data_IF_331080283516
#
_entry.id   IF_331080283516
#
_cell.length_a   1.000
_cell.length_b   1.000
_cell.length_c   1.000
_cell.angle_alpha   90.00
_cell.angle_beta   90.00
_cell.angle_gamma   90.00
#
_symmetry.space_group_name_H-M   'P 1'
#
loop_
_entity.id
_entity.type
_entity.pdbx_description
1 polymer ?
#
# COMPACT_ATOMS: atom_id res chain seq x y z
N UNK A 1 -25.11 -9.10 26.75
CA UNK A 1 -26.80 -9.16 27.62
C UNK A 1 -26.68 -7.90 28.33
N UNK A 2 -27.01 -6.99 28.12
CA UNK A 2 -27.36 -5.93 29.19
C UNK A 2 -27.97 -6.35 30.32
N UNK A 3 -27.47 -6.04 31.67
CA UNK A 3 -27.78 -6.73 33.25
C UNK A 3 -28.92 -6.00 33.52
N UNK A 4 -30.17 -6.67 34.23
CA UNK A 4 -31.52 -6.10 34.38
C UNK A 4 -31.29 -5.33 35.22
N UNK A 5 -31.98 -3.82 35.18
CA UNK A 5 -32.15 -2.74 36.19
C UNK A 5 -32.77 -3.42 37.01
N UNK A 6 -32.70 -3.49 38.37
CA UNK A 6 -33.49 -3.79 39.54
C UNK A 6 -34.27 -2.22 39.76
N UNK A 7 -34.80 -2.02 40.07
CA UNK A 7 -35.77 -0.83 40.46
C UNK A 7 -35.53 -0.49 42.18
N UNK A 8 -34.81 0.82 42.51
CA UNK A 8 -33.87 0.83 43.81
C UNK A 8 -35.44 1.46 44.58
N UNK A 9 -36.42 1.61 44.47
CA UNK A 9 -37.83 1.89 45.19
C UNK A 9 -39.13 2.03 44.74
N UNK A 10 -39.63 1.34 44.97
CA UNK A 10 -40.96 1.15 44.43
C UNK A 10 -42.37 2.26 45.56
N UNK A 11 -42.69 3.51 44.92
CA UNK A 11 -43.44 4.50 45.90
C UNK A 11 -44.74 3.82 46.02
N UNK A 12 -45.21 3.92 46.98
CA UNK A 12 -46.72 2.79 46.91
C UNK A 12 -47.95 3.92 46.60
N UNK A 13 -48.82 4.01 45.40
CA UNK A 13 -49.95 4.75 45.45
C UNK A 13 -50.48 5.19 46.33
N UNK A 14 -50.52 6.84 46.16
CA UNK A 14 -51.26 7.91 47.30
C UNK A 14 -49.94 8.87 48.26
N UNK A 15 -48.63 8.32 47.57
CA UNK A 15 -47.42 9.56 48.58
C UNK A 15 -47.72 10.36 47.49
N UNK A 16 -47.51 11.67 48.31
CA UNK A 16 -46.95 12.76 47.45
C UNK A 16 -45.28 12.63 46.90
N UNK A 17 -45.07 12.73 45.44
CA UNK A 17 -43.84 13.14 45.23
C UNK A 17 -43.06 13.71 44.89
N UNK A 18 -42.39 13.31 45.20
CA UNK A 18 -40.87 14.14 45.41
C UNK A 18 -40.74 15.30 44.46
N UNK A 19 -40.70 16.79 45.68
CA UNK A 19 -40.69 17.95 44.11
C UNK A 19 -39.98 17.79 43.34
N UNK A 20 -40.72 18.25 42.01
CA UNK A 20 -39.89 17.64 40.86
C UNK A 20 -38.66 19.15 40.69
N UNK A 21 -37.81 18.98 39.79
CA UNK A 21 -36.89 20.00 39.35
C UNK A 21 -37.88 21.11 39.36
N UNK A 22 -36.82 22.39 39.41
CA UNK A 22 -37.33 23.45 39.69
C UNK A 22 -37.55 24.40 37.98
N UNK A 23 -38.29 25.05 37.95
CA UNK A 23 -39.50 25.60 36.54
C UNK A 23 -37.87 25.91 35.57
N UNK A 24 -38.22 26.07 34.38
CA UNK A 24 -36.92 26.64 33.41
C UNK A 24 -37.26 28.18 34.02
N UNK A 25 -35.74 28.72 34.48
CA UNK A 25 -35.98 30.22 34.83
C UNK A 25 -35.81 30.48 35.98
N UNK A 26 -36.21 29.40 37.08
CA UNK A 26 -36.18 29.90 38.86
C UNK A 26 -34.42 29.37 39.34
N UNK A 27 -33.71 29.89 39.93
CA UNK A 27 -32.35 29.90 40.09
C UNK A 27 -32.68 28.61 40.93
N UNK A 28 -31.99 27.91 40.77
CA UNK A 28 -32.39 26.78 42.09
C UNK A 28 -31.45 27.03 43.50
N UNK A 29 -32.11 26.38 44.83
CA UNK A 29 -31.77 27.01 45.98
C UNK A 29 -30.11 26.84 46.21
N UNK A 30 -29.65 26.10 45.13
CA UNK A 30 -28.07 25.48 46.05
C UNK A 30 -27.00 26.80 44.72
N UNK A 31 -27.88 27.32 44.34
CA UNK A 31 -27.29 28.85 43.15
C UNK A 31 -27.40 30.01 43.76
N UNK A 32 -26.27 30.82 44.31
CA UNK A 32 -26.59 32.38 45.03
C UNK A 32 -26.66 33.14 43.86
N UNK A 33 -27.15 34.10 43.90
CA UNK A 33 -27.40 35.23 42.85
C UNK A 33 -26.15 35.34 42.56
N UNK A 34 -26.18 35.42 41.24
CA UNK A 34 -25.20 36.62 40.67
C UNK A 34 -25.00 37.94 41.29
N UNK A 35 -23.67 38.30 41.70
CA UNK A 35 -23.36 39.39 42.15
C UNK A 35 -23.58 40.19 40.68
N UNK A 36 -24.27 41.65 41.09
CA UNK A 36 -24.30 43.09 39.76
C UNK A 36 -22.71 43.08 39.09
N UNK A 37 -23.02 43.20 38.28
CA UNK A 37 -21.54 43.62 37.54
C UNK A 37 -20.89 44.64 37.72
N UNK A 38 -19.42 44.70 37.44
CA UNK A 38 -18.81 45.66 38.18
C UNK A 38 -19.31 46.55 37.41
N UNK A 39 -19.11 48.17 37.46
CA UNK A 39 -19.30 48.93 36.83
C UNK A 39 -18.22 49.51 35.53
N UNK A 40 -18.89 49.49 34.44
CA UNK A 40 -17.81 49.63 33.21
C UNK A 40 -16.71 50.29 33.09
N UNK A 41 -15.43 50.04 32.82
CA UNK A 41 -14.70 51.12 33.20
C UNK A 41 -15.01 52.47 31.97
N UNK A 42 -14.00 53.60 32.42
CA UNK A 42 -14.14 55.03 31.80
C UNK A 42 -13.54 54.34 30.27
N UNK A 43 -14.77 55.08 29.13
CA UNK A 43 -14.31 55.19 28.14
C UNK A 43 -12.97 56.08 27.78
N UNK A 44 -12.01 55.07 26.71
CA UNK A 44 -10.78 56.21 26.07
C UNK A 44 -11.47 57.04 25.44
N UNK A 45 -10.18 58.25 24.95
CA UNK A 45 -10.85 59.25 24.17
C UNK A 45 -11.16 58.69 22.56
N UNK A 46 -12.03 59.20 21.99
CA UNK A 46 -12.79 58.63 20.40
C UNK A 46 -11.29 59.23 19.55
N UNK A 47 -10.71 57.84 19.30
CA UNK A 47 -9.71 57.49 18.35
C UNK A 47 -11.03 58.12 16.95
N UNK A 48 -10.61 58.86 16.00
CA UNK A 48 -11.14 59.09 14.73
C UNK A 48 -10.94 58.34 13.86
N UNK A 49 -12.00 57.34 13.88
CA UNK A 49 -12.50 56.40 12.35
C UNK A 49 -11.75 56.51 10.71
N UNK A 50 -10.33 55.97 10.16
CA UNK A 50 -9.95 56.23 9.60
C UNK A 50 -11.51 55.65 8.55
N UNK A 51 -11.17 56.77 7.02
CA UNK A 51 -12.24 56.12 6.19
C UNK A 51 -12.03 54.90 5.75
N UNK A 52 -13.21 54.27 5.22
CA UNK A 52 -13.22 52.97 4.50
C UNK A 52 -12.61 53.35 3.62
N UNK A 53 -11.75 51.65 3.06
CA UNK A 53 -10.71 51.53 2.10
C UNK A 53 -11.65 51.64 0.71
N UNK A 54 -11.61 51.68 -0.30
CA UNK A 54 -12.34 51.52 -1.73
C UNK A 54 -13.17 50.34 -1.86
N UNK A 55 -13.93 50.08 -2.12
CA UNK A 55 -14.87 48.99 -2.50
C UNK A 55 -14.05 48.28 -3.56
N UNK A 56 -13.24 46.89 -3.51
CA UNK A 56 -12.55 46.18 -4.38
C UNK A 56 -13.54 45.78 -5.74
N UNK A 57 -12.64 46.17 -6.90
CA UNK A 57 -13.08 45.96 -8.33
C UNK A 57 -13.83 44.35 -8.72
N UNK A 58 -14.75 44.49 -9.75
CA UNK A 58 -15.26 42.92 -9.87
C UNK A 58 -14.54 41.97 -10.61
N UNK A 59 -13.97 41.00 -9.35
CA UNK A 59 -12.94 40.18 -9.97
C UNK A 59 -13.57 38.81 -10.66
N UNK A 60 -14.21 39.37 -11.97
CA UNK A 60 -14.56 38.67 -12.96
C UNK A 60 -13.70 36.90 -12.75
N UNK A 61 -13.89 36.08 -12.05
CA UNK A 61 -13.76 34.44 -12.40
C UNK A 61 -14.42 33.78 -13.31
N UNK A 62 -13.40 33.34 -14.62
CA UNK A 62 -13.78 32.64 -15.93
C UNK A 62 -13.61 31.66 -15.06
N UNK A 63 -14.43 30.70 -14.93
CA UNK A 63 -14.24 29.51 -14.57
C UNK A 63 -14.10 28.70 -16.26
N UNK A 64 -12.85 28.49 -16.75
CA UNK A 64 -12.15 27.78 -17.65
C UNK A 64 -12.37 26.07 -17.68
N UNK A 65 -13.65 25.28 -18.34
CA UNK A 65 -14.01 23.77 -17.98
C UNK A 65 -13.64 23.77 -19.13
N UNK A 66 -12.32 23.28 -18.93
CA UNK A 66 -11.37 21.99 -19.99
C UNK A 66 -12.05 20.89 -20.63
N UNK A 67 -12.79 20.23 -21.36
CA UNK A 67 -13.11 19.35 -21.55
C UNK A 67 -12.21 17.88 -20.79
N UNK A 68 -12.91 17.03 -19.77
CA UNK A 68 -11.81 15.87 -19.55
C UNK A 68 -11.49 15.16 -20.32
N UNK A 69 -10.52 15.09 -21.75
CA UNK A 69 -9.84 14.30 -22.07
C UNK A 69 -9.84 13.03 -21.45
N UNK A 70 -10.75 11.97 -21.98
CA UNK A 70 -9.93 10.40 -20.90
C UNK A 70 -9.11 10.20 -21.48
N UNK A 71 -8.40 9.75 -20.22
CA UNK A 71 -6.82 9.87 -19.96
C UNK A 71 -6.97 7.88 -21.36
N UNK A 72 -5.83 8.06 -22.24
CA UNK A 72 -5.97 7.11 -22.90
C UNK A 72 -5.53 5.40 -22.36
N UNK A 73 -6.57 4.30 -22.80
CA UNK A 73 -6.38 3.61 -22.07
C UNK A 73 -5.07 3.14 -21.71
N UNK A 74 -4.27 2.51 -20.95
CA UNK A 74 -2.45 2.27 -20.89
C UNK A 74 -2.54 0.99 -22.13
N UNK A 75 -1.65 1.13 -22.77
CA UNK A 75 -1.46 -0.56 -24.21
C UNK A 75 -0.82 -1.41 -22.79
N UNK A 76 -1.52 -2.71 -23.36
CA UNK A 76 -0.86 -3.65 -22.99
C UNK A 76 0.54 -3.80 -22.18
N UNK A 77 1.43 -2.89 -22.74
CA UNK A 77 2.68 -3.14 -22.81
C UNK A 77 3.27 -1.96 -21.67
N UNK A 78 2.52 -0.77 -21.59
CA UNK A 78 2.58 0.21 -20.60
C UNK A 78 1.85 -0.41 -19.22
N UNK A 79 0.95 -1.37 -19.23
CA UNK A 79 0.81 -1.83 -18.42
C UNK A 79 1.58 -2.88 -17.77
N UNK A 80 2.68 -3.92 -18.78
CA UNK A 80 3.66 -4.68 -18.50
C UNK A 80 4.93 -3.88 -17.62
N UNK A 81 4.89 -2.40 -18.29
CA UNK A 81 6.02 -1.46 -17.93
C UNK A 81 5.93 -0.89 -16.48
N UNK A 82 4.61 -0.96 -15.91
CA UNK A 82 4.45 -0.40 -14.43
C UNK A 82 4.35 -1.35 -13.82
N UNK A 83 3.52 -2.76 -13.90
CA UNK A 83 3.94 -3.67 -13.44
C UNK A 83 5.57 -4.18 -13.00
N UNK A 84 6.19 -4.15 -13.56
CA UNK A 84 7.96 -4.22 -13.94
C UNK A 84 8.50 -3.47 -12.80
N UNK A 85 7.50 -1.80 -13.07
CA UNK A 85 8.47 -1.02 -12.10
C UNK A 85 7.75 -1.40 -10.65
N UNK A 86 6.91 -1.74 -10.43
CA UNK A 86 6.28 -2.17 -9.04
C UNK A 86 7.33 -3.07 -8.81
N UNK A 87 7.73 -4.42 -9.28
CA UNK A 87 8.54 -5.17 -8.62
C UNK A 87 10.08 -4.74 -8.59
N UNK A 88 10.54 -3.54 -9.32
CA UNK A 88 12.13 -3.41 -8.31
C UNK A 88 12.16 -1.87 -9.14
N UNK A 89 13.46 -1.33 -9.05
CA UNK A 89 13.86 -0.01 -9.49
C UNK A 89 14.03 -0.91 -11.15
N UNK A 90 14.47 -0.23 -12.03
CA UNK A 90 15.19 -0.80 -13.41
C UNK A 90 16.74 -0.92 -13.17
N UNK A 91 17.23 -0.14 -12.76
CA UNK A 91 18.74 0.17 -12.19
C UNK A 91 19.22 -1.24 -11.62
N UNK A 92 18.10 -1.78 -10.32
CA UNK A 92 18.33 -3.33 -9.76
C UNK A 92 18.29 -4.24 -10.47
N UNK A 93 17.37 -3.97 -11.60
CA UNK A 93 17.31 -5.06 -12.99
C UNK A 93 18.44 -5.38 -13.64
N UNK A 94 19.00 -4.18 -14.57
CA UNK A 94 20.14 -4.40 -14.85
C UNK A 94 20.77 -4.71 -13.84
N UNK A 95 21.03 -3.94 -13.13
CA UNK A 95 22.32 -4.50 -11.96
C UNK A 95 22.55 -5.83 -11.82
N UNK A 96 21.52 -6.28 -11.47
CA UNK A 96 21.16 -8.50 -10.97
C UNK A 96 21.64 -8.76 -12.38
N UNK A 97 21.37 -8.39 -13.66
CA UNK A 97 21.39 -8.53 -14.71
C UNK A 97 22.97 -9.09 -15.16
N UNK A 98 23.55 -8.03 -14.90
CA UNK A 98 25.22 -7.59 -15.02
C UNK A 98 26.07 -8.31 -14.20
N UNK A 99 25.54 -7.98 -12.92
CA UNK A 99 26.19 -8.91 -11.99
C UNK A 99 26.25 -10.66 -12.27
N UNK A 100 24.73 -10.64 -13.03
CA UNK A 100 24.49 -13.04 -12.99
C UNK A 100 25.19 -12.86 -14.31
N UNK A 101 25.41 -11.84 -15.61
CA UNK A 101 25.98 -12.15 -16.58
C UNK A 101 27.81 -11.91 -16.70
N UNK A 102 28.49 -11.58 -15.40
CA UNK A 102 29.81 -11.18 -14.94
C UNK A 102 30.69 -12.07 -14.63
N UNK A 103 31.88 -12.34 -15.58
CA UNK A 103 32.53 -13.74 -15.66
C UNK A 103 33.68 -13.44 -14.36
N UNK A 104 33.12 -13.85 -13.30
CA UNK A 104 33.75 -13.49 -11.94
C UNK A 104 34.79 -14.87 -11.68
N UNK A 105 34.21 -16.32 -12.24
CA UNK A 105 34.89 -17.15 -12.03
C UNK A 105 35.83 -17.95 -13.20
N UNK A 106 36.46 -17.60 -13.80
CA UNK A 106 37.69 -17.92 -14.25
C UNK A 106 37.30 -17.96 -15.90
N UNK A 107 36.12 -16.92 -16.08
CA UNK A 107 35.85 -16.74 -17.11
C UNK A 107 34.11 -16.94 -17.69
N UNK A 108 33.85 -17.85 -16.50
CA UNK A 108 32.90 -18.60 -16.54
C UNK A 108 31.37 -17.39 -15.33
N UNK A 109 30.56 -17.05 -16.23
CA UNK A 109 29.63 -16.35 -15.32
C UNK A 109 29.34 -17.10 -13.99
N UNK A 110 28.61 -16.52 -12.99
CA UNK A 110 27.47 -17.84 -12.18
C UNK A 110 26.33 -18.02 -12.48
N UNK A 111 25.72 -17.10 -13.75
CA UNK A 111 24.70 -18.45 -14.18
C UNK A 111 24.72 -18.76 -15.25
N UNK A 112 25.98 -19.13 -16.02
CA UNK A 112 26.58 -20.34 -16.57
C UNK A 112 26.84 -21.26 -15.87
N UNK A 113 27.70 -21.23 -14.76
CA UNK A 113 28.05 -22.16 -14.01
C UNK A 113 26.79 -23.23 -13.19
N UNK A 114 25.51 -22.51 -12.84
CA UNK A 114 24.59 -22.70 -12.50
C UNK A 114 23.73 -23.85 -13.94
N UNK A 115 23.50 -23.26 -14.92
CA UNK A 115 23.39 -23.69 -15.97
C UNK A 115 23.81 -25.23 -16.59
N UNK A 116 25.03 -25.25 -16.22
CA UNK A 116 25.97 -26.34 -16.41
C UNK A 116 25.52 -27.89 -15.35
N UNK A 117 25.61 -26.85 -14.11
CA UNK A 117 24.86 -27.91 -12.93
C UNK A 117 23.72 -28.23 -13.14
N UNK A 118 22.64 -27.64 -13.55
CA UNK A 118 21.66 -28.45 -13.83
C UNK A 118 21.06 -29.10 -14.96
N UNK A 119 22.28 -28.35 -16.08
CA UNK A 119 21.95 -29.70 -17.34
C UNK A 119 22.94 -30.68 -16.64
N UNK A 120 23.89 -31.15 -15.82
CA UNK A 120 24.82 -32.21 -15.44
C UNK A 120 23.74 -33.09 -14.76
N UNK A 121 22.94 -32.44 -13.81
CA UNK A 121 21.78 -33.06 -12.82
C UNK A 121 20.69 -33.80 -13.86
N UNK A 122 20.08 -32.93 -14.45
CA UNK A 122 19.27 -33.85 -15.52
C UNK A 122 20.13 -34.91 -16.32
N UNK A 123 21.18 -35.11 -17.05
CA UNK A 123 22.03 -35.78 -18.10
C UNK A 123 22.40 -37.26 -16.95
N UNK A 124 22.38 -37.07 -15.22
CA UNK A 124 22.65 -37.65 -14.18
C UNK A 124 21.38 -38.23 -13.93
N UNK A 125 20.31 -37.75 -13.55
CA UNK A 125 19.39 -37.84 -12.80
C UNK A 125 18.25 -38.08 -13.06
N UNK A 126 18.13 -37.45 -14.64
CA UNK A 126 16.73 -37.99 -15.03
C UNK A 126 16.40 -36.18 -15.46
N UNK A 127 15.22 -36.31 -16.57
CA UNK A 127 14.15 -35.05 -16.35
C UNK A 127 13.73 -34.64 -15.15
N UNK A 128 13.12 -35.14 -14.50
CA UNK A 128 12.81 -34.61 -12.97
C UNK A 128 13.65 -33.87 -12.23
N UNK A 129 14.80 -34.36 -11.78
CA UNK A 129 16.19 -33.86 -11.24
C UNK A 129 16.41 -32.72 -11.91
N UNK A 130 16.43 -32.78 -12.89
CA UNK A 130 16.94 -31.07 -13.49
C UNK A 130 15.93 -30.33 -13.86
N UNK A 131 14.69 -30.61 -13.39
CA UNK A 131 13.55 -29.75 -13.60
C UNK A 131 13.42 -29.07 -12.21
N UNK A 132 13.13 -30.08 -11.13
CA UNK A 132 13.50 -29.89 -9.56
C UNK A 132 14.40 -28.94 -9.05
N UNK A 133 15.70 -29.02 -9.55
CA UNK A 133 16.73 -28.30 -9.51
C UNK A 133 16.85 -26.90 -10.21
N UNK A 134 16.23 -26.57 -11.36
CA UNK A 134 15.77 -25.60 -11.96
C UNK A 134 14.89 -24.48 -11.25
N UNK A 135 13.14 -25.27 -11.26
CA UNK A 135 12.26 -24.56 -10.43
C UNK A 135 12.27 -24.13 -9.16
N UNK A 136 12.81 -24.96 -8.34
CA UNK A 136 12.95 -24.42 -6.73
C UNK A 136 13.84 -23.25 -6.49
N UNK A 137 14.83 -23.06 -6.95
CA UNK A 137 15.21 -21.50 -6.42
C UNK A 137 14.73 -20.60 -7.06
N UNK A 138 13.68 -20.88 -8.72
CA UNK A 138 12.99 -19.84 -9.22
C UNK A 138 11.49 -19.57 -8.35
N UNK A 139 10.83 -20.62 -7.87
CA UNK A 139 10.07 -20.16 -7.30
C UNK A 139 9.78 -19.87 -5.91
N UNK A 140 11.32 -19.98 -5.19
CA UNK A 140 12.09 -19.11 -4.27
C UNK A 140 12.09 -17.30 -4.33
N UNK A 141 12.65 -17.40 -5.76
CA UNK A 141 12.81 -16.00 -6.03
C UNK A 141 11.46 -15.43 -6.21
N UNK A 142 10.24 -16.11 -7.18
CA UNK A 142 9.23 -15.49 -7.62
C UNK A 142 8.64 -15.16 -6.29
N UNK A 143 8.19 -16.19 -5.51
CA UNK A 143 7.46 -15.73 -4.09
C UNK A 143 8.05 -14.72 -3.10
N UNK A 144 9.42 -14.58 -3.00
CA UNK A 144 10.46 -13.46 -2.32
C UNK A 144 10.17 -12.06 -2.89
N UNK A 145 9.98 -11.87 -4.38
CA UNK A 145 9.30 -10.80 -5.04
C UNK A 145 8.14 -10.46 -4.79
N UNK A 146 7.17 -11.01 -4.91
CA UNK A 146 5.64 -11.29 -4.64
C UNK A 146 5.76 -10.73 -3.32
N UNK A 147 6.17 -11.18 -2.54
CA UNK A 147 6.00 -11.07 -0.73
C UNK A 147 6.45 -10.03 -0.32
N UNK A 148 7.26 -9.47 -0.86
CA UNK A 148 8.42 -8.58 -0.01
C UNK A 148 9.27 -7.17 -0.95
N UNK A 149 8.68 -7.19 -2.87
CA UNK A 149 9.14 -6.65 -3.41
C UNK A 149 10.54 -7.11 -3.68
N UNK A 150 11.20 -6.55 -4.82
CA UNK A 150 12.27 -7.04 -6.10
C UNK A 150 13.53 -5.88 -5.76
N UNK A 151 14.27 -6.84 -4.48
CA UNK A 151 15.55 -6.22 -3.99
C UNK A 151 16.58 -6.61 -5.03
N UNK A 152 17.74 -6.22 -5.43
CA UNK A 152 18.96 -6.60 -6.46
C UNK A 152 18.92 -7.81 -5.97
N UNK A 153 19.40 -8.67 -4.33
CA UNK A 153 19.73 -9.90 -4.67
C UNK A 153 18.59 -10.92 -5.33
N UNK A 154 17.13 -10.43 -5.02
CA UNK A 154 16.53 -11.32 -5.40
C UNK A 154 16.12 -11.40 -7.03
N UNK A 155 16.05 -10.12 -7.28
CA UNK A 155 16.23 -10.09 -8.51
C UNK A 155 17.54 -10.96 -9.31
N UNK A 156 18.63 -10.72 -8.83
CA UNK A 156 19.85 -11.75 -9.00
C UNK A 156 19.78 -12.89 -8.91
N UNK A 157 19.44 -13.75 -8.18
CA UNK A 157 18.68 -14.84 -7.52
C UNK A 157 17.51 -15.72 -9.20
N UNK A 158 16.26 -14.39 -8.96
CA UNK A 158 15.55 -14.79 -10.31
C UNK A 158 16.00 -14.90 -11.94
N UNK A 159 16.99 -14.14 -11.91
CA UNK A 159 17.91 -13.91 -13.47
C UNK A 159 18.99 -15.15 -13.76
N UNK A 160 19.63 -15.15 -12.24
CA UNK A 160 20.30 -16.78 -12.54
C UNK A 160 19.27 -17.97 -12.48
N UNK A 161 18.40 -18.20 -11.74
CA UNK A 161 17.33 -19.34 -11.87
C UNK A 161 16.68 -19.44 -13.33
N UNK A 162 16.31 -18.28 -14.08
CA UNK A 162 16.15 -18.52 -15.45
C UNK A 162 17.43 -18.88 -16.31
N UNK A 163 18.39 -18.62 -16.04
CA UNK A 163 19.70 -18.84 -16.70
C UNK A 163 19.62 -20.46 -16.86
N UNK A 164 19.64 -20.64 -15.70
CA UNK A 164 19.49 -22.14 -15.38
C UNK A 164 18.11 -22.87 -16.06
N UNK A 165 17.22 -22.16 -15.77
CA UNK A 165 16.10 -22.88 -16.36
C UNK A 165 16.35 -23.20 -17.56
N UNK A 166 17.21 -22.59 -18.14
CA UNK A 166 17.46 -22.54 -20.04
C UNK A 166 18.32 -23.39 -20.02
N UNK A 167 19.22 -23.93 -19.45
CA UNK A 167 19.81 -25.27 -19.61
C UNK A 167 19.48 -26.47 -18.55
N UNK A 168 18.31 -26.67 -18.43
CA UNK A 168 17.47 -27.76 -18.10
C UNK A 168 16.51 -28.18 -19.38
N UNK A 169 15.83 -27.19 -20.00
CA UNK A 169 15.24 -27.13 -20.83
C UNK A 169 16.01 -27.50 -22.40
N UNK A 170 15.29 -28.65 -22.72
CA UNK A 170 15.69 -29.83 -24.16
C UNK A 170 15.08 -29.24 -25.23
N UNK A 171 14.93 -29.07 -26.58
CA UNK A 171 14.16 -28.92 -27.42
C UNK A 171 12.69 -30.18 -28.06
N UNK A 172 13.63 -31.16 -27.44
CA UNK A 172 13.03 -32.62 -27.31
C UNK A 172 11.83 -32.76 -26.13
N UNK A 173 11.95 -31.71 -24.86
CA UNK A 173 10.74 -32.11 -23.05
C UNK A 173 9.49 -32.40 -24.39
N UNK A 174 8.94 -31.28 -25.42
CA UNK A 174 7.52 -31.25 -25.69
C UNK A 174 7.76 -32.29 -26.13
N UNK A 175 8.33 -33.06 -27.39
CA UNK A 175 8.18 -34.34 -27.78
C UNK A 175 7.94 -35.53 -26.83
N UNK A 176 8.56 -35.71 -25.91
CA UNK A 176 8.68 -36.57 -24.74
C UNK A 176 7.67 -36.58 -24.26
N UNK A 177 6.99 -35.37 -24.10
CA UNK A 177 6.17 -34.72 -23.04
C UNK A 177 4.69 -35.01 -23.62
N UNK A 178 4.55 -35.30 -24.95
CA UNK A 178 3.37 -35.54 -26.02
C UNK A 178 3.56 -37.16 -26.38
N UNK A 179 4.62 -37.63 -26.59
CA UNK A 179 4.47 -38.94 -27.25
C UNK A 179 5.00 -40.16 -26.01
N UNK A 180 5.40 -39.66 -25.03
CA UNK A 180 6.28 -40.35 -23.84
C UNK A 180 6.99 -41.01 -24.28
N UNK A 181 7.96 -41.31 -24.88
CA UNK A 181 9.18 -41.79 -25.62
C UNK A 181 9.93 -41.21 -25.29
N UNK A 182 11.14 -41.73 -23.82
CA UNK A 182 12.44 -40.96 -23.91
C UNK A 182 13.42 -41.32 -24.80
N UNK A 183 14.40 -40.43 -25.27
CA UNK A 183 15.30 -40.56 -25.97
C UNK A 183 16.13 -41.78 -25.32
#
# INVERSE_FOLDING_TARGET
MPEPIIPTRIIPGGVPLPSGPPPPGAVPPWREPAAPPPPPPAAPPAVATPAPPPLPEPVVHVHVVLPYEPEPEPTRRERLWAWLRTIGRPWQIVGALTLASLPLFGGHSVATLWASGVAEARAEGGQDAGYALALTPLAIAVIRIVQGGGTLGRLLLLAISLVGLMGAIDLYDPVTWITGVKP
#
